data_IF_237092094935
#
_entry.id   IF_237092094935
#
_cell.length_a   1.000
_cell.length_b   1.000
_cell.length_c   1.000
_cell.angle_alpha   90.00
_cell.angle_beta   90.00
_cell.angle_gamma   90.00
#
_symmetry.space_group_name_H-M   'P 1'
#
loop_
_entity.id
_entity.type
_entity.pdbx_description
1 polymer ?
#
# COMPACT_ATOMS: atom_id res chain seq x y z
N UNK A 1 -0.33 -1.01 -21.77
CA UNK A 1 1.03 -0.73 -22.98
C UNK A 1 0.46 0.59 -23.97
N UNK A 2 0.28 1.54 -23.15
CA UNK A 2 0.32 2.91 -24.02
C UNK A 2 1.45 2.77 -25.58
N UNK A 3 0.40 3.19 -26.53
CA UNK A 3 1.76 3.79 -27.24
C UNK A 3 2.24 5.17 -27.01
N UNK A 4 3.25 4.86 -26.60
CA UNK A 4 3.88 6.99 -26.32
C UNK A 4 4.50 7.26 -28.27
N UNK A 5 3.55 7.77 -28.43
CA UNK A 5 3.96 8.53 -29.91
C UNK A 5 5.36 9.58 -29.58
N UNK A 6 6.16 9.40 -30.64
CA UNK A 6 7.32 10.36 -30.94
C UNK A 6 6.87 12.11 -30.62
N UNK A 7 5.95 12.47 -30.50
CA UNK A 7 5.93 13.64 -29.79
C UNK A 7 5.17 13.79 -28.35
N UNK A 8 5.63 12.74 -27.91
CA UNK A 8 5.36 12.87 -26.08
C UNK A 8 6.72 12.50 -25.94
N UNK A 9 8.21 12.67 -26.35
CA UNK A 9 9.35 12.43 -26.00
C UNK A 9 9.77 13.92 -26.37
N UNK A 10 9.32 14.79 -27.28
CA UNK A 10 9.71 16.45 -27.04
C UNK A 10 8.91 16.75 -25.60
N UNK A 11 8.37 16.59 -25.15
CA UNK A 11 7.68 17.23 -23.56
C UNK A 11 8.58 16.72 -22.94
N UNK A 12 9.07 15.41 -22.44
CA UNK A 12 10.59 15.06 -22.08
C UNK A 12 11.62 15.69 -22.51
N UNK A 13 12.28 15.90 -23.42
CA UNK A 13 13.09 17.03 -23.91
C UNK A 13 12.97 18.51 -23.38
N UNK A 14 11.87 19.38 -23.54
CA UNK A 14 11.26 20.79 -23.17
C UNK A 14 11.39 20.21 -21.81
N UNK A 15 11.51 19.19 -20.69
CA UNK A 15 11.57 19.42 -19.30
C UNK A 15 13.00 19.21 -18.76
N UNK A 16 13.71 18.44 -19.79
CA UNK A 16 15.24 18.44 -19.45
C UNK A 16 15.79 20.07 -19.69
N UNK A 17 15.07 20.96 -20.41
CA UNK A 17 15.73 22.01 -20.74
C UNK A 17 15.86 22.83 -19.74
N UNK A 18 14.88 22.91 -18.61
CA UNK A 18 14.52 23.60 -17.89
C UNK A 18 15.76 24.16 -17.07
N UNK A 19 16.41 24.62 -16.57
CA UNK A 19 17.66 24.97 -15.98
C UNK A 19 18.36 24.25 -14.60
N UNK A 20 17.02 24.63 -14.03
CA UNK A 20 17.09 23.50 -12.54
C UNK A 20 17.53 22.44 -12.62
N UNK A 21 16.64 21.60 -13.34
CA UNK A 21 16.61 20.13 -13.53
C UNK A 21 18.31 19.96 -14.35
N UNK A 22 18.55 20.36 -15.45
CA UNK A 22 20.20 20.49 -15.85
C UNK A 22 21.28 20.33 -14.95
N UNK A 23 20.90 21.87 -14.41
CA UNK A 23 21.83 21.60 -12.66
C UNK A 23 22.38 20.54 -11.65
N UNK A 24 20.98 20.28 -11.17
CA UNK A 24 20.67 19.19 -10.89
C UNK A 24 21.06 17.88 -10.96
N UNK A 25 21.27 17.58 -12.60
CA UNK A 25 21.32 16.03 -13.03
C UNK A 25 23.24 16.37 -13.43
N UNK A 26 23.67 17.35 -13.84
CA UNK A 26 24.69 17.43 -13.81
C UNK A 26 25.96 17.45 -12.74
N UNK A 27 25.63 17.24 -11.83
CA UNK A 27 26.13 17.17 -10.26
C UNK A 27 26.24 15.70 -9.76
N UNK A 28 25.37 14.74 -10.85
CA UNK A 28 25.05 13.41 -10.97
C UNK A 28 26.46 12.84 -11.76
N UNK A 29 27.05 13.66 -12.48
CA UNK A 29 27.95 12.76 -13.53
C UNK A 29 27.21 12.45 -14.39
N UNK A 30 26.05 11.96 -14.38
CA UNK A 30 25.13 11.13 -16.03
C UNK A 30 24.68 12.42 -17.10
N UNK A 31 24.82 11.77 -18.01
CA UNK A 31 24.08 12.75 -19.27
C UNK A 31 23.17 11.66 -19.61
N UNK A 32 21.96 12.31 -18.62
CA UNK A 32 20.35 12.27 -19.17
C UNK A 32 20.15 12.14 -20.74
N UNK A 33 20.76 12.93 -20.77
CA UNK A 33 20.22 13.38 -22.47
C UNK A 33 20.83 12.07 -23.41
N UNK A 34 21.72 11.43 -22.83
CA UNK A 34 22.48 10.65 -23.93
C UNK A 34 21.56 9.18 -23.47
N UNK A 35 21.55 8.63 -22.24
CA UNK A 35 20.44 8.18 -21.53
C UNK A 35 19.36 7.75 -22.26
N UNK A 36 18.59 9.26 -22.26
CA UNK A 36 16.99 9.12 -22.59
C UNK A 36 17.40 9.02 -23.99
N UNK A 37 18.01 9.31 -25.26
CA UNK A 37 18.88 8.88 -26.91
C UNK A 37 18.44 6.95 -26.68
N UNK A 38 19.35 7.21 -25.86
CA UNK A 38 19.92 5.46 -26.12
C UNK A 38 18.80 4.81 -25.58
N UNK A 39 17.72 5.03 -24.48
CA UNK A 39 16.38 4.45 -24.29
C UNK A 39 15.29 4.56 -25.64
N UNK A 40 15.19 5.34 -26.27
CA UNK A 40 14.12 5.30 -27.32
C UNK A 40 14.65 4.73 -28.80
N UNK A 41 16.26 4.90 -28.59
CA UNK A 41 16.58 4.38 -29.78
C UNK A 41 16.45 2.82 -29.70
N UNK A 42 16.63 2.13 -28.30
CA UNK A 42 16.38 0.81 -28.03
C UNK A 42 14.75 0.38 -28.32
N UNK A 43 14.09 1.36 -28.09
CA UNK A 43 12.74 1.04 -28.06
C UNK A 43 12.33 1.08 -29.84
N UNK A 44 12.96 1.81 -30.58
CA UNK A 44 12.53 2.10 -32.05
C UNK A 44 13.26 0.99 -32.81
N UNK A 45 14.33 -0.20 -32.04
CA UNK A 45 14.83 -0.88 -32.45
C UNK A 45 14.14 -2.32 -32.07
N UNK A 46 12.96 -2.58 -31.37
CA UNK A 46 12.65 -3.48 -30.59
C UNK A 46 11.21 -3.35 -32.12
N UNK A 47 12.04 -4.96 -32.96
CA UNK A 47 10.63 -5.42 -33.16
C UNK A 47 9.41 -5.33 -32.74
N UNK A 48 8.16 -5.02 -33.29
CA UNK A 48 6.66 -5.33 -32.30
C UNK A 48 7.15 -6.52 -32.30
N UNK A 49 6.94 -7.09 -30.81
CA UNK A 49 6.80 -8.60 -30.83
C UNK A 49 5.45 -8.87 -31.61
N UNK A 50 5.25 -9.58 -32.20
CA UNK A 50 3.84 -10.35 -33.14
C UNK A 50 2.71 -10.02 -32.30
N UNK A 51 1.70 -9.59 -32.24
CA UNK A 51 0.91 -9.41 -31.42
C UNK A 51 0.37 -10.62 -30.56
N UNK A 52 1.29 -11.12 -29.68
CA UNK A 52 0.66 -12.11 -28.92
C UNK A 52 -0.59 -11.53 -28.31
N UNK A 53 -1.44 -11.77 -29.06
CA UNK A 53 -2.97 -11.94 -28.32
C UNK A 53 -2.28 -12.62 -27.00
N UNK A 54 -2.56 -12.06 -25.76
CA UNK A 54 -2.26 -12.60 -24.44
C UNK A 54 -2.98 -13.78 -24.39
N UNK A 55 -3.03 -15.04 -24.62
CA UNK A 55 -3.68 -15.87 -24.32
C UNK A 55 -4.07 -15.36 -22.91
N UNK A 56 -5.91 -14.95 -23.13
CA UNK A 56 -6.65 -14.93 -22.18
C UNK A 56 -6.19 -16.60 -21.36
N UNK A 57 -5.03 -16.90 -20.78
CA UNK A 57 -5.16 -18.31 -19.98
C UNK A 57 -6.73 -18.05 -18.83
N UNK A 58 -7.70 -19.02 -19.51
CA UNK A 58 -9.14 -19.09 -18.22
C UNK A 58 -8.38 -19.76 -17.72
N UNK A 59 -7.39 -18.98 -16.26
CA UNK A 59 -7.69 -20.16 -15.63
C UNK A 59 -8.82 -20.55 -14.82
N UNK A 60 -9.60 -21.87 -15.17
CA UNK A 60 -10.79 -21.72 -14.95
C UNK A 60 -10.66 -22.00 -13.37
N UNK A 61 -11.48 -21.09 -12.50
CA UNK A 61 -11.04 -21.30 -11.09
C UNK A 61 -11.68 -22.86 -10.52
N UNK A 62 -10.30 -23.68 -10.66
CA UNK A 62 -10.55 -24.67 -9.65
C UNK A 62 -10.62 -24.23 -8.32
N UNK A 63 -11.74 -24.76 -7.94
CA UNK A 63 -12.44 -24.39 -6.58
C UNK A 63 -11.78 -24.97 -5.86
N UNK A 64 -10.60 -24.27 -5.37
CA UNK A 64 -9.48 -24.57 -4.30
C UNK A 64 -10.24 -24.88 -2.59
N UNK A 65 -10.65 -25.89 -2.47
CA UNK A 65 -11.60 -25.77 -0.96
C UNK A 65 -10.41 -26.49 0.06
N UNK A 66 -10.58 -25.31 1.37
CA UNK A 66 -10.20 -25.64 2.02
C UNK A 66 -11.36 -25.79 3.40
N UNK A 67 -11.09 -27.14 4.06
CA UNK A 67 -11.85 -27.53 5.05
C UNK A 67 -11.87 -26.41 6.40
N UNK A 68 -13.15 -25.81 6.37
CA UNK A 68 -13.44 -24.77 7.31
C UNK A 68 -12.71 -23.28 6.69
N UNK A 69 -12.91 -23.09 5.54
CA UNK A 69 -12.90 -22.26 4.92
C UNK A 69 -13.77 -21.60 4.00
N UNK A 70 -14.20 -20.58 3.81
CA UNK A 70 -14.18 -19.23 4.45
C UNK A 70 -15.59 -19.62 5.80
N UNK A 71 -15.42 -18.30 6.18
CA UNK A 71 -16.16 -18.49 7.85
C UNK A 71 -16.47 -16.94 8.13
N UNK A 72 -17.61 -16.88 8.96
CA UNK A 72 -18.19 -15.79 9.53
C UNK A 72 -17.29 -15.16 10.78
N UNK A 73 -18.07 -14.14 11.10
CA UNK A 73 -17.73 -13.58 12.38
C UNK A 73 -17.70 -14.05 13.70
N UNK A 74 -18.88 -15.23 13.44
CA UNK A 74 -19.01 -15.55 14.78
C UNK A 74 -18.28 -16.96 14.92
N UNK A 75 -17.89 -17.94 13.68
CA UNK A 75 -16.79 -18.34 13.93
C UNK A 75 -15.89 -18.55 14.07
N UNK A 76 -15.33 -16.97 13.64
CA UNK A 76 -13.94 -16.54 13.83
C UNK A 76 -13.61 -15.87 15.70
N UNK A 77 -15.52 -15.65 16.02
CA UNK A 77 -14.91 -15.83 17.43
C UNK A 77 -14.68 -16.84 18.35
N UNK A 78 -15.35 -17.54 18.06
CA UNK A 78 -14.66 -19.08 18.57
C UNK A 78 -13.84 -19.57 18.22
N UNK A 79 -13.08 -19.27 17.31
CA UNK A 79 -11.58 -19.68 17.15
C UNK A 79 -10.67 -18.92 18.20
N UNK A 80 -11.13 -17.46 18.60
CA UNK A 80 -10.55 -16.64 19.22
C UNK A 80 -10.64 -16.98 20.56
N UNK A 81 -11.83 -17.45 21.36
CA UNK A 81 -11.94 -17.95 22.61
C UNK A 81 -11.13 -19.41 23.09
N UNK A 82 -10.73 -19.83 21.67
CA UNK A 82 -9.85 -21.02 22.07
C UNK A 82 -8.24 -21.07 22.41
N UNK A 83 -7.96 -19.36 22.20
CA UNK A 83 -6.46 -19.10 22.34
C UNK A 83 -6.33 -18.31 23.60
N UNK A 84 -7.14 -18.31 23.97
CA UNK A 84 -7.19 -17.84 25.53
C UNK A 84 -7.09 -15.89 25.91
N UNK A 85 -5.91 -15.76 25.83
CA UNK A 85 -5.58 -14.18 25.76
C UNK A 85 -5.63 -13.55 24.36
N UNK A 86 -6.35 -12.73 23.99
CA UNK A 86 -6.82 -12.31 22.86
C UNK A 86 -6.41 -10.89 22.29
N UNK A 87 -6.07 -10.26 23.48
CA UNK A 87 -5.43 -8.53 23.48
C UNK A 87 -4.38 -8.58 24.17
N UNK A 88 -3.42 -8.05 23.54
CA UNK A 88 -2.04 -7.49 24.32
C UNK A 88 -1.45 -6.18 24.24
N UNK A 89 -0.89 -5.36 25.33
CA UNK A 89 0.07 -4.02 24.97
C UNK A 89 0.76 -3.93 25.13
N UNK A 90 1.82 -3.57 24.99
CA UNK A 90 3.35 -3.49 24.96
C UNK A 90 3.72 -1.67 25.01
N UNK A 91 4.03 -1.14 26.40
CA UNK A 91 4.54 0.08 26.35
C UNK A 91 6.16 0.15 25.83
N UNK A 92 5.55 1.34 25.17
CA UNK A 92 7.14 2.07 23.99
C UNK A 92 8.07 2.79 24.66
N UNK A 93 7.82 2.99 25.04
CA UNK A 93 7.95 4.39 26.13
C UNK A 93 6.78 5.05 27.12
N UNK A 94 6.94 5.75 27.85
CA UNK A 94 6.12 6.77 29.06
C UNK A 94 4.82 7.08 28.34
N UNK A 95 3.37 6.58 28.83
CA UNK A 95 2.53 6.92 27.85
C UNK A 95 2.03 6.42 25.98
N UNK A 96 3.20 5.61 25.78
CA UNK A 96 2.88 5.37 23.94
C UNK A 96 2.88 3.78 24.52
N UNK A 97 2.03 3.02 23.82
CA UNK A 97 1.68 1.63 23.77
C UNK A 97 1.30 1.56 22.37
N UNK A 98 1.69 0.04 22.36
CA UNK A 98 1.96 -0.90 21.15
C UNK A 98 0.46 -1.86 21.25
N UNK A 99 -0.64 -2.02 20.87
CA UNK A 99 -1.56 -2.82 21.28
C UNK A 99 -1.59 -3.82 20.36
N UNK A 100 -2.34 -5.45 20.65
CA UNK A 100 -1.51 -6.13 19.86
C UNK A 100 -2.74 -7.32 19.82
N UNK A 101 -3.39 -7.39 19.00
CA UNK A 101 -4.71 -8.80 18.74
C UNK A 101 -3.82 -9.87 18.34
N UNK A 102 -4.58 -11.64 18.82
CA UNK A 102 -4.47 -12.34 18.62
C UNK A 102 -4.68 -12.91 17.24
N UNK A 103 -4.42 -13.43 16.36
CA UNK A 103 -4.85 -14.02 14.98
C UNK A 103 -4.12 -15.66 15.42
N UNK A 104 -5.41 -16.59 15.48
CA UNK A 104 -5.80 -17.48 15.19
C UNK A 104 -4.60 -18.43 14.34
N UNK A 105 -4.57 -20.42 14.85
CA UNK A 105 -4.00 -20.77 13.28
C UNK A 105 -4.96 -21.51 12.76
N UNK A 106 -4.87 -21.13 11.07
CA UNK A 106 -5.75 -21.95 10.37
C UNK A 106 -5.20 -22.16 8.98
N UNK A 107 -6.39 -22.77 8.07
CA UNK A 107 -6.04 -22.60 6.64
C UNK A 107 -6.66 -22.19 5.92
N UNK A 108 -6.55 -21.45 4.49
CA UNK A 108 -7.54 -20.73 3.89
C UNK A 108 -7.00 -20.34 2.19
N UNK A 109 -7.65 -20.34 1.50
CA UNK A 109 -7.43 -20.03 -0.12
C UNK A 109 -6.74 -18.29 0.04
N UNK A 110 -5.44 -18.46 0.00
CA UNK A 110 -4.55 -17.31 -0.47
C UNK A 110 -4.77 -17.03 -1.94
N UNK A 111 -4.46 -15.96 -2.34
CA UNK A 111 -4.33 -15.27 -3.48
C UNK A 111 -5.60 -15.55 -4.33
N UNK A 112 -5.84 -14.95 -5.55
CA UNK A 112 -7.11 -14.67 -6.57
C UNK A 112 -6.81 -15.21 -7.70
N UNK A 113 -7.65 -16.01 -8.56
CA UNK A 113 -7.35 -16.32 -10.47
C UNK A 113 -8.20 -14.78 -10.84
N UNK A 114 -8.53 -14.06 -10.36
CA UNK A 114 -9.46 -12.58 -10.37
C UNK A 114 -8.52 -11.39 -10.58
N UNK A 115 -7.93 -10.64 -11.48
CA UNK A 115 -7.37 -9.47 -11.30
C UNK A 115 -5.77 -9.59 -11.80
N UNK A 116 -5.02 -9.59 -11.44
CA UNK A 116 -3.26 -9.21 -11.49
C UNK A 116 -2.73 -10.71 -11.55
N UNK A 117 -1.79 -10.87 -12.28
CA UNK A 117 -0.78 -12.23 -12.22
C UNK A 117 -0.25 -12.29 -11.27
N UNK A 118 -0.13 -11.30 -10.43
CA UNK A 118 0.49 -11.84 -8.96
C UNK A 118 -0.07 -12.23 -7.95
N UNK A 119 -1.30 -12.27 -8.03
CA UNK A 119 -2.04 -13.22 -6.99
C UNK A 119 -2.24 -14.49 -7.40
N UNK A 120 -2.01 -15.05 -8.68
CA UNK A 120 -2.38 -15.83 -9.21
C UNK A 120 -1.44 -16.94 -9.08
N UNK A 121 -1.49 -18.86 -9.14
CA UNK A 121 -3.00 -19.04 -8.95
C UNK A 121 -3.56 -18.62 -7.39
N UNK A 122 -4.79 -18.80 -6.92
CA UNK A 122 -5.44 -18.91 -5.87
C UNK A 122 -4.84 -20.58 -5.60
N UNK A 123 -4.33 -20.65 -3.77
CA UNK A 123 -3.90 -21.37 -3.34
C UNK A 123 -4.27 -21.91 -1.81
N UNK A 124 -3.92 -22.87 -1.43
CA UNK A 124 -4.45 -23.28 -0.08
C UNK A 124 -2.53 -23.00 0.79
N UNK A 125 -2.95 -22.59 1.54
CA UNK A 125 -2.22 -21.88 2.44
C UNK A 125 -2.87 -22.32 3.61
N UNK A 126 -1.50 -22.76 4.99
CA UNK A 126 -1.57 -22.70 6.44
C UNK A 126 -0.52 -22.06 7.12
N UNK A 127 -1.53 -21.31 8.05
CA UNK A 127 -0.95 -20.68 9.58
C UNK A 127 -0.39 -21.69 10.72
N UNK A 128 0.48 -22.32 10.89
CA UNK A 128 0.42 -23.14 11.49
C UNK A 128 0.37 -23.42 13.04
N UNK A 129 0.52 -22.09 13.35
CA UNK A 129 0.72 -21.22 15.38
C UNK A 129 -0.31 -19.93 14.88
N UNK A 130 -1.09 -19.78 15.62
CA UNK A 130 -1.36 -18.25 16.24
C UNK A 130 -0.08 -17.59 15.73
N UNK A 131 -0.11 -16.06 16.42
CA UNK A 131 0.60 -14.95 16.17
C UNK A 131 -0.26 -14.04 16.97
N UNK A 132 0.45 -12.66 17.31
CA UNK A 132 -0.27 -11.25 17.65
C UNK A 132 0.54 -10.67 16.28
N UNK A 133 -0.30 -10.02 16.45
CA UNK A 133 0.04 -8.96 15.34
C UNK A 133 -1.13 -7.57 15.53
N UNK A 134 0.02 -6.42 15.38
CA UNK A 134 -0.07 -4.98 16.03
C UNK A 134 -1.50 -4.66 15.30
N UNK A 135 -2.59 -3.89 16.33
CA UNK A 135 -3.99 -3.89 15.94
C UNK A 135 -4.34 -2.86 14.97
N UNK A 136 -3.35 -1.82 14.94
CA UNK A 136 -2.97 -1.00 13.93
C UNK A 136 -1.61 -1.08 13.07
N UNK A 137 -1.70 -0.04 12.19
CA UNK A 137 -0.48 0.33 11.45
C UNK A 137 0.60 1.14 12.73
N UNK A 138 1.84 0.69 12.58
CA UNK A 138 2.81 1.23 13.22
C UNK A 138 2.82 2.95 13.41
N UNK A 139 2.33 3.51 14.31
CA UNK A 139 2.44 5.12 14.37
C UNK A 139 4.10 5.94 14.53
N UNK A 140 3.62 7.70 14.10
CA UNK A 140 4.85 8.13 14.04
C UNK A 140 5.37 8.12 15.38
N UNK A 141 4.61 8.50 16.29
CA UNK A 141 4.96 7.92 17.87
C UNK A 141 5.60 7.03 18.20
N UNK A 142 5.02 6.13 17.68
CA UNK A 142 5.59 4.29 17.92
C UNK A 142 6.94 4.35 17.41
N UNK A 143 7.02 4.44 16.33
CA UNK A 143 8.51 4.83 15.12
C UNK A 143 9.46 5.22 15.91
N UNK A 144 8.92 6.59 16.73
CA UNK A 144 10.06 7.32 17.03
C UNK A 144 10.78 7.07 18.45
N UNK A 145 9.61 5.90 18.91
CA UNK A 145 10.52 5.79 20.74
C UNK A 145 11.44 4.84 19.84
N UNK A 146 12.11 4.35 19.05
CA UNK A 146 12.80 3.90 18.75
C UNK A 146 14.08 4.24 17.62
N UNK A 147 13.49 5.36 16.66
CA UNK A 147 14.29 6.41 15.41
C UNK A 147 13.45 7.74 16.02
N UNK A 148 14.37 8.02 16.34
CA UNK A 148 13.69 9.18 17.29
C UNK A 148 13.55 10.74 16.35
N UNK A 149 14.80 10.22 15.00
CA UNK A 149 14.92 11.35 13.75
C UNK A 149 14.24 10.91 12.90
N UNK A 150 13.18 10.23 12.67
CA UNK A 150 11.93 9.72 11.90
C UNK A 150 11.34 10.93 11.63
N UNK A 151 11.18 11.30 10.31
CA UNK A 151 9.95 12.22 9.69
C UNK A 151 9.40 11.52 8.24
N UNK A 152 8.32 11.60 8.64
CA UNK A 152 7.36 10.88 7.57
C UNK A 152 7.10 12.01 6.11
N UNK A 153 7.54 13.65 7.07
CA UNK A 153 7.29 14.69 5.94
C UNK A 153 5.58 14.71 5.19
N UNK A 154 5.35 15.06 4.34
CA UNK A 154 4.74 15.78 3.84
C UNK A 154 4.43 15.35 2.58
N UNK A 155 2.76 14.65 2.58
CA UNK A 155 2.45 14.21 0.75
C UNK A 155 2.29 15.52 0.22
N UNK A 156 2.65 15.67 -0.98
CA UNK A 156 2.86 17.00 -2.11
C UNK A 156 1.27 16.94 -2.48
N UNK A 157 1.13 18.20 -2.26
CA UNK A 157 -0.43 18.72 -3.55
C UNK A 157 0.25 18.41 -4.82
N UNK A 158 -1.14 18.14 -5.61
CA UNK A 158 -0.79 17.59 -7.57
C UNK A 158 -0.79 19.46 -7.55
N UNK A 159 0.34 20.10 -7.97
CA UNK A 159 0.48 21.11 -9.23
C UNK A 159 0.90 22.28 -8.23
N UNK A 160 1.51 22.06 -7.06
CA UNK A 160 1.41 22.75 -5.71
C UNK A 160 2.62 24.44 -6.27
N UNK A 161 2.77 25.34 -5.86
CA UNK A 161 3.75 25.68 -5.99
C UNK A 161 4.83 24.97 -5.33
N UNK A 162 6.11 26.29 -5.08
CA UNK A 162 7.39 25.88 -4.22
C UNK A 162 7.30 26.46 -2.57
N UNK A 163 6.22 27.37 -2.57
CA UNK A 163 6.65 27.99 -1.23
C UNK A 163 5.41 26.79 -0.43
N UNK A 164 5.00 26.10 -0.47
CA UNK A 164 3.99 24.92 0.17
C UNK A 164 4.15 23.66 0.03
N UNK A 165 4.70 22.82 1.15
CA UNK A 165 5.08 21.90 1.75
C UNK A 165 4.28 20.58 1.40
N UNK A 166 3.01 21.09 1.20
CA UNK A 166 2.17 19.48 1.41
C UNK A 166 1.06 19.66 1.93
N UNK A 167 0.83 18.37 2.38
CA UNK A 167 -0.45 18.07 3.38
C UNK A 167 0.53 17.36 4.60
N UNK A 168 0.99 17.37 5.78
CA UNK A 168 1.67 17.03 6.71
C UNK A 168 1.05 15.43 7.18
N UNK A 169 2.28 14.54 6.80
CA UNK A 169 2.29 13.22 7.13
C UNK A 169 2.76 12.57 8.65
N UNK A 170 2.84 13.79 9.67
CA UNK A 170 3.99 13.74 10.53
C UNK A 170 3.33 13.54 11.78
N UNK A 171 2.15 14.03 11.87
CA UNK A 171 1.22 13.62 13.39
C UNK A 171 1.71 12.42 14.17
N UNK A 172 1.52 12.44 15.22
CA UNK A 172 1.92 11.44 15.76
C UNK A 172 1.39 9.98 16.05
N UNK A 173 -0.31 10.05 15.66
CA UNK A 173 -0.83 9.37 15.40
C UNK A 173 -1.63 8.53 14.25
N UNK A 174 -0.68 9.00 13.14
CA UNK A 174 -0.79 8.96 11.63
C UNK A 174 0.08 7.65 11.52
N UNK A 175 -0.25 6.72 10.48
CA UNK A 175 0.82 5.78 10.67
C UNK A 175 2.40 6.07 9.97
N UNK A 176 3.59 5.58 10.29
CA UNK A 176 4.80 6.28 9.78
C UNK A 176 5.04 5.54 8.67
N UNK A 177 5.32 6.66 7.44
CA UNK A 177 5.40 6.18 6.28
C UNK A 177 6.70 6.75 5.90
N UNK A 178 7.02 6.40 4.65
CA UNK A 178 8.95 6.81 4.55
C UNK A 178 10.19 5.99 4.89
N UNK A 179 9.27 4.56 5.36
CA UNK A 179 10.17 3.67 6.16
C UNK A 179 10.40 2.21 4.97
N UNK A 180 11.72 2.42 4.93
CA UNK A 180 12.31 0.87 4.13
C UNK A 180 12.13 0.10 4.37
N UNK A 181 12.11 -0.99 3.74
CA UNK A 181 12.18 -2.59 4.53
C UNK A 181 12.83 -2.93 5.99
N UNK A 182 14.49 -2.32 5.66
CA UNK A 182 15.56 -2.38 6.65
C UNK A 182 15.32 -1.80 7.78
N UNK A 183 14.83 -0.37 7.95
CA UNK A 183 14.07 0.63 8.39
C UNK A 183 13.30 -0.56 9.41
N UNK A 184 12.52 -1.56 8.96
CA UNK A 184 10.91 -1.65 9.56
C UNK A 184 11.62 -3.12 10.12
N UNK A 185 12.30 -3.71 9.45
CA UNK A 185 12.77 -4.72 10.14
C UNK A 185 14.07 -4.34 11.43
N UNK A 186 14.74 -3.02 11.55
CA UNK A 186 15.52 -2.70 12.57
C UNK A 186 14.74 -2.11 13.62
N UNK A 187 13.25 -1.64 13.75
CA UNK A 187 12.42 -1.70 14.39
C UNK A 187 11.68 -2.68 14.85
N UNK A 188 11.81 -3.78 14.51
CA UNK A 188 11.47 -4.89 15.09
C UNK A 188 12.39 -5.93 16.00
N UNK A 189 13.28 -5.55 15.61
CA UNK A 189 14.59 -6.15 16.17
C UNK A 189 14.70 -5.42 17.20
N UNK A 190 14.86 -4.32 17.20
CA UNK A 190 14.99 -3.24 18.78
C UNK A 190 13.76 -3.23 19.23
N UNK A 191 12.93 -3.33 18.99
CA UNK A 191 11.49 -3.87 19.62
C UNK A 191 11.60 -5.26 20.42
N UNK A 192 12.09 -6.32 19.78
CA UNK A 192 12.53 -7.78 20.31
C UNK A 192 13.27 -7.80 21.68
N UNK A 193 14.62 -6.83 21.01
CA UNK A 193 15.85 -6.40 21.99
C UNK A 193 14.96 -6.35 23.52
N UNK A 194 14.25 -5.18 23.52
CA UNK A 194 13.47 -4.54 24.74
C UNK A 194 12.71 -5.32 25.20
N UNK A 195 11.92 -5.86 24.57
CA UNK A 195 10.34 -6.70 25.24
C UNK A 195 11.07 -8.14 25.15
N UNK A 196 12.24 -8.32 24.86
CA UNK A 196 12.16 -10.22 25.36
C UNK A 196 11.60 -10.81 24.43
N UNK A 197 10.91 -10.49 23.70
CA UNK A 197 9.71 -11.13 22.46
C UNK A 197 10.07 -10.80 21.43
N UNK A 198 10.07 -12.37 20.52
CA UNK A 198 10.20 -12.31 18.93
C UNK A 198 9.27 -11.21 18.62
N UNK A 199 9.83 -10.18 17.89
CA UNK A 199 9.11 -9.18 16.60
C UNK A 199 9.55 -9.09 15.42
N UNK A 200 8.49 -9.34 14.35
CA UNK A 200 9.03 -9.14 13.34
C UNK A 200 8.26 -8.57 12.33
N UNK A 201 8.36 -8.54 11.12
CA UNK A 201 7.78 -8.74 9.87
C UNK A 201 6.95 -9.84 9.62
N UNK A 202 5.46 -9.81 9.38
CA UNK A 202 4.82 -10.98 9.10
C UNK A 202 4.87 -11.14 7.77
N UNK A 203 4.81 -12.41 7.50
CA UNK A 203 4.54 -13.33 6.10
C UNK A 203 3.72 -13.01 5.26
N UNK A 204 3.56 -13.11 4.01
CA UNK A 204 2.84 -12.86 3.29
C UNK A 204 1.49 -13.79 3.77
N UNK A 205 1.94 -15.17 3.89
CA UNK A 205 0.84 -15.93 4.15
C UNK A 205 0.15 -15.59 5.41
N UNK A 206 0.64 -14.56 6.57
CA UNK A 206 0.37 -14.06 7.91
C UNK A 206 -0.83 -13.34 7.79
N UNK A 207 0.05 -12.25 7.01
CA UNK A 207 -0.90 -11.01 6.37
C UNK A 207 -1.97 -11.43 5.97
N UNK A 208 -1.99 -11.95 4.62
CA UNK A 208 -3.25 -11.97 4.17
C UNK A 208 -4.14 -12.91 4.59
N UNK A 209 -3.81 -13.95 5.30
CA UNK A 209 -4.91 -14.38 6.69
C UNK A 209 -5.52 -13.98 7.77
N UNK A 210 -4.35 -12.71 8.24
CA UNK A 210 -5.09 -11.59 9.04
C UNK A 210 -6.16 -10.72 8.37
N UNK A 211 -5.72 -10.27 7.05
CA UNK A 211 -6.57 -9.35 6.14
C UNK A 211 -7.39 -9.69 6.40
N UNK A 212 -7.77 -11.18 5.41
CA UNK A 212 -9.11 -11.81 5.27
C UNK A 212 -10.30 -11.94 6.32
N UNK A 213 -9.34 -12.79 7.53
CA UNK A 213 -10.29 -13.19 8.42
C UNK A 213 -11.47 -13.77 8.82
N UNK A 214 -11.10 -14.77 7.60
CA UNK A 214 -12.26 -15.29 7.41
C UNK A 214 -13.19 -15.59 5.98
N UNK A 215 -13.00 -14.26 5.13
CA UNK A 215 -13.64 -13.68 4.01
C UNK A 215 -13.17 -14.70 2.80
N UNK A 216 -13.74 -14.98 1.60
CA UNK A 216 -13.44 -15.71 0.52
C UNK A 216 -13.76 -14.57 -0.22
N UNK A 217 -14.03 -13.27 -0.12
CA UNK A 217 -14.14 -11.95 -1.00
C UNK A 217 -13.26 -11.50 -1.21
N UNK A 218 -13.48 -10.07 -2.25
CA UNK A 218 -12.64 -9.09 -2.29
C UNK A 218 -11.93 -8.79 -1.57
N UNK A 219 -12.44 -7.85 -0.64
CA UNK A 219 -12.54 -7.30 1.03
C UNK A 219 -13.19 -8.51 1.83
N UNK A 220 -12.32 -8.13 3.24
CA UNK A 220 -12.77 -8.66 4.13
C UNK A 220 -14.45 -8.22 4.58
N UNK A 221 -14.82 -7.23 4.20
CA UNK A 221 -16.37 -6.64 4.69
C UNK A 221 -17.24 -6.54 3.20
N UNK A 222 -16.53 -6.93 2.14
CA UNK A 222 -17.44 -7.61 0.96
C UNK A 222 -16.87 -7.58 -0.19
N UNK A 223 -17.89 -6.79 -1.44
CA UNK A 223 -17.26 -6.54 -2.70
C UNK A 223 -16.62 -5.40 -3.07
N UNK A 224 -16.37 -5.20 -4.37
CA UNK A 224 -15.99 -3.91 -5.04
C UNK A 224 -17.24 -2.94 -4.92
N UNK A 225 -18.40 -3.57 -5.02
CA UNK A 225 -19.55 -2.64 -4.99
C UNK A 225 -20.52 -2.39 -2.93
N UNK A 226 -19.43 -2.66 -2.30
CA UNK A 226 -19.68 -2.52 -0.98
C UNK A 226 -19.18 -0.76 -0.57
N UNK A 227 -19.80 -0.19 0.20
CA UNK A 227 -19.14 0.91 0.78
C UNK A 227 -18.46 1.05 1.68
N UNK A 228 -17.02 1.01 1.32
CA UNK A 228 -15.76 1.27 2.08
C UNK A 228 -15.80 2.22 2.98
N UNK A 229 -16.28 3.18 2.80
CA UNK A 229 -16.04 4.80 3.75
C UNK A 229 -16.14 4.16 5.30
N UNK A 230 -16.72 3.13 5.46
CA UNK A 230 -17.19 2.56 7.16
C UNK A 230 -15.59 1.60 7.53
N UNK A 231 -14.99 0.87 6.33
CA UNK A 231 -14.29 -0.22 6.72
C UNK A 231 -12.86 0.36 6.53
N UNK A 232 -12.26 0.97 5.64
CA UNK A 232 -10.97 1.32 4.87
C UNK A 232 -10.78 2.74 4.34
N UNK A 233 -10.17 3.12 5.09
CA UNK A 233 -9.57 5.15 3.93
C UNK A 233 -8.76 4.53 2.56
N UNK A 234 -9.50 4.52 1.74
CA UNK A 234 -9.04 4.31 0.29
C UNK A 234 -9.12 5.36 -0.93
N UNK A 235 -8.93 4.84 -1.92
CA UNK A 235 -8.92 6.37 -2.54
C UNK A 235 -10.27 6.78 -3.03
N UNK A 236 -10.88 7.77 -3.08
CA UNK A 236 -12.67 7.81 -3.06
C UNK A 236 -12.74 9.10 -3.57
N UNK A 237 -14.05 10.37 -3.39
CA UNK A 237 -14.04 11.43 -4.63
C UNK A 237 -13.27 12.69 -3.29
N UNK A 238 -12.55 12.20 -2.21
CA UNK A 238 -12.07 13.12 -1.05
C UNK A 238 -10.34 13.34 -1.70
N UNK A 239 -10.02 12.73 -2.74
CA UNK A 239 -8.69 12.26 -3.56
C UNK A 239 -8.92 13.72 -4.61
N UNK A 240 -10.12 14.29 -4.65
CA UNK A 240 -9.86 15.83 -5.37
C UNK A 240 -9.88 16.74 -4.97
N UNK A 241 -9.62 16.49 -3.52
CA UNK A 241 -9.10 17.90 -2.80
C UNK A 241 -7.45 17.99 -2.81
N UNK A 242 -6.86 16.42 -3.34
CA UNK A 242 -4.84 17.19 -3.90
C UNK A 242 -4.91 17.71 -4.86
N UNK A 243 -5.50 18.01 -5.82
CA UNK A 243 -5.35 18.88 -7.07
C UNK A 243 -5.44 20.08 -6.35
N UNK A 244 -4.73 21.09 -6.53
CA UNK A 244 -4.58 22.75 -6.11
C UNK A 244 -5.02 23.44 -7.87
N UNK A 245 -5.55 24.79 -7.81
CA UNK A 245 -5.74 25.30 -8.71
C UNK A 245 -4.43 26.96 -8.69
N UNK A 246 -3.46 27.22 -9.61
CA UNK A 246 -2.88 28.21 -9.71
C UNK A 246 -1.72 28.04 -8.62
N UNK A 247 -1.25 29.04 -8.81
CA UNK A 247 0.44 29.39 -7.73
C UNK A 247 -0.07 29.85 -6.05
N UNK A 248 -1.37 29.97 -5.76
CA UNK A 248 -2.30 29.96 -4.38
C UNK A 248 -2.53 28.48 -4.19
N UNK A 249 -2.25 27.52 -3.52
CA UNK A 249 -2.68 26.40 -3.59
C UNK A 249 -4.30 26.49 -3.23
N UNK A 250 -4.86 25.86 -3.77
CA UNK A 250 -6.70 26.27 -3.27
C UNK A 250 -7.28 25.04 -4.01
N UNK A 251 -7.34 24.07 -3.07
CA UNK A 251 -8.12 22.69 -3.58
C UNK A 251 -9.60 22.73 -4.62
N UNK A 252 -9.45 22.39 -6.06
CA UNK A 252 -10.27 22.10 -7.09
C UNK A 252 -11.32 21.42 -6.84
N UNK A 253 -12.55 22.43 -7.36
CA UNK A 253 -14.01 22.25 -7.17
C UNK A 253 -14.24 21.41 -8.29
N UNK A 254 -15.51 20.79 -8.31
CA UNK A 254 -15.92 19.54 -9.36
C UNK A 254 -16.77 20.91 -10.64
N UNK A 255 -16.78 22.31 -10.36
CA UNK A 255 -17.37 22.80 -11.33
C UNK A 255 -15.99 23.78 -12.22
N UNK A 256 -14.68 23.70 -11.75
CA UNK A 256 -13.02 23.75 -12.08
C UNK A 256 -13.25 23.41 -13.41
N UNK A 257 -13.00 24.33 -14.76
CA UNK A 257 -12.74 23.77 -15.61
C UNK A 257 -11.85 22.61 -16.17
N UNK A 258 -10.87 22.64 -14.94
CA UNK A 258 -9.80 22.03 -15.19
C UNK A 258 -9.66 20.96 -14.34
N UNK A 259 -10.92 20.70 -13.84
CA UNK A 259 -11.28 19.50 -12.64
C UNK A 259 -10.74 17.86 -13.31
N UNK A 260 -11.69 17.81 -14.51
CA UNK A 260 -11.54 16.77 -15.30
C UNK A 260 -9.71 16.21 -15.56
N UNK A 261 -9.01 17.20 -15.52
CA UNK A 261 -7.71 16.64 -15.96
C UNK A 261 -6.90 16.63 -14.83
N UNK A 262 -7.67 16.92 -13.82
CA UNK A 262 -6.70 16.80 -11.87
C UNK A 262 -7.35 15.11 -11.42
N UNK A 263 -8.36 14.61 -11.91
CA UNK A 263 -8.86 14.03 -11.07
C UNK A 263 -8.60 12.33 -11.98
N UNK A 264 -7.92 12.51 -12.89
CA UNK A 264 -7.12 11.04 -13.47
C UNK A 264 -7.15 10.09 -12.58
N UNK A 265 -6.84 9.92 -11.25
CA UNK A 265 -6.03 8.91 -10.17
C UNK A 265 -7.55 8.34 -9.97
N UNK A 266 -6.97 7.01 -10.02
CA UNK A 266 -8.24 5.74 -9.98
C UNK A 266 -8.51 6.04 -8.26
N UNK A 267 -10.14 6.51 -8.42
CA UNK A 267 -10.96 6.15 -6.94
C UNK A 267 -12.57 5.77 -7.16
N UNK A 268 -12.88 5.54 -6.25
CA UNK A 268 -14.47 5.54 -6.12
C UNK A 268 -15.39 6.87 -5.87
N UNK A 269 -15.75 7.48 -6.79
CA UNK A 269 -16.54 8.49 -6.48
C UNK A 269 -18.02 8.57 -5.94
N UNK A 270 -18.39 7.08 -5.73
CA UNK A 270 -19.87 6.79 -5.05
C UNK A 270 -19.37 6.97 -3.60
N UNK A 271 -17.94 6.70 -3.17
CA UNK A 271 -17.93 7.01 -1.44
C UNK A 271 -17.19 8.40 -1.31
N UNK A 272 -17.06 8.67 0.05
CA UNK A 272 -16.67 9.58 1.03
C UNK A 272 -16.86 9.45 2.26
N UNK A 273 -15.54 9.30 2.88
CA UNK A 273 -15.06 8.73 3.91
C UNK A 273 -14.44 9.86 4.89
N UNK A 274 -14.39 11.05 4.11
CA UNK A 274 -13.94 12.54 4.62
C UNK A 274 -12.84 12.98 4.51
N UNK A 275 -12.10 11.56 4.33
CA UNK A 275 -10.36 11.66 4.54
C UNK A 275 -9.72 11.64 3.27
N UNK A 276 -8.63 12.35 2.59
CA UNK A 276 -8.04 12.37 1.43
C UNK A 276 -6.71 11.83 1.22
N UNK A 277 -6.01 11.74 3.11
CA UNK A 277 -4.62 10.70 3.11
C UNK A 277 -4.77 10.07 4.27
N UNK A 278 -3.63 9.24 4.71
CA UNK A 278 -3.84 8.53 5.19
C UNK A 278 -4.37 9.60 7.19
N UNK A 279 -5.10 8.62 7.56
CA UNK A 279 -5.71 9.23 9.32
C UNK A 279 -4.41 8.35 9.79
N UNK A 280 -4.84 8.23 11.62
CA UNK A 280 -4.85 8.07 12.54
C UNK A 280 -5.40 6.41 12.39
N UNK A 281 -4.53 5.40 12.57
CA UNK A 281 -5.07 4.15 12.29
C UNK A 281 -6.34 4.00 13.57
N UNK A 282 -6.67 2.67 13.32
CA UNK A 282 -7.96 2.50 13.81
C UNK A 282 -9.78 3.24 13.98
N UNK A 283 -9.29 4.27 13.04
CA UNK A 283 -10.88 4.92 12.96
C UNK A 283 -11.90 4.25 12.08
N UNK A 284 -12.20 3.24 11.63
CA UNK A 284 -12.58 2.65 11.07
C UNK A 284 -13.40 1.21 11.49
N UNK A 285 -14.05 0.32 10.83
CA UNK A 285 -14.55 -0.92 11.64
C UNK A 285 -13.30 -2.38 11.44
N UNK A 286 -13.41 -2.72 12.49
CA UNK A 286 -12.47 -3.83 12.39
C UNK A 286 -12.49 -4.83 11.85
N UNK A 287 -12.18 -5.45 11.44
CA UNK A 287 -12.27 -7.30 10.94
C UNK A 287 -12.66 -8.26 12.20
N UNK A 288 -12.78 -9.41 11.71
CA UNK A 288 -13.52 -10.07 12.57
C UNK A 288 -12.48 -10.77 14.01
N UNK A 289 -10.77 -10.56 13.43
CA UNK A 289 -9.75 -10.77 14.87
C UNK A 289 -9.78 -9.29 15.55
N UNK A 290 -10.41 -8.30 15.23
CA UNK A 290 -9.94 -6.85 16.13
C UNK A 290 -9.00 -5.90 15.06
N UNK A 291 -8.43 -6.46 13.89
CA UNK A 291 -7.42 -5.36 13.25
C UNK A 291 -8.43 -4.72 12.22
N UNK A 292 -7.54 -3.49 12.42
CA UNK A 292 -7.81 -2.47 11.44
C UNK A 292 -7.09 -1.93 10.22
N UNK A 293 -7.81 -1.28 9.33
CA UNK A 293 -7.37 -0.53 7.93
C UNK A 293 -6.09 -1.32 7.21
N UNK A 294 -6.44 -2.80 7.30
CA UNK A 294 -5.89 -3.57 6.88
C UNK A 294 -5.74 -4.14 4.97
N UNK A 295 -6.91 -3.23 4.36
CA UNK A 295 -6.85 -3.07 2.91
C UNK A 295 -6.85 -1.91 2.39
N UNK A 296 -6.35 -1.10 3.71
CA UNK A 296 -6.24 0.70 3.12
C UNK A 296 -5.37 1.39 3.83
N UNK A 297 -6.01 2.71 3.50
CA UNK A 297 -4.62 3.97 4.96
C UNK A 297 -2.86 4.25 4.15
N UNK A 298 -2.42 2.78 4.62
CA UNK A 298 -1.14 2.94 3.99
C UNK A 298 -0.24 1.66 3.84
N UNK A 299 0.58 0.94 2.79
CA UNK A 299 0.52 -0.04 2.29
C UNK A 299 1.80 -0.43 3.51
N UNK A 300 1.83 -2.01 3.62
CA UNK A 300 2.60 -2.28 4.81
C UNK A 300 3.28 -3.45 3.99
N UNK A 301 4.85 -3.09 4.93
CA UNK A 301 6.04 -4.23 4.95
C UNK A 301 5.43 -5.63 4.83
N UNK A 302 5.84 -6.74 4.61
CA UNK A 302 6.16 -8.00 4.72
C UNK A 302 7.37 -8.85 4.98
N UNK A 303 7.96 -9.41 5.59
CA UNK A 303 8.65 -10.29 5.51
C UNK A 303 9.33 -11.04 4.58
N UNK A 304 8.00 -11.63 3.50
CA UNK A 304 8.68 -12.66 2.29
C UNK A 304 9.88 -12.24 1.27
N UNK A 305 10.22 -13.16 1.27
CA UNK A 305 10.73 -12.84 0.00
C UNK A 305 9.69 -12.26 -1.27
N UNK A 306 9.89 -11.39 -2.21
CA UNK A 306 9.02 -11.27 -3.66
C UNK A 306 10.00 -12.36 -4.56
N UNK A 307 9.24 -13.90 -5.05
CA UNK A 307 9.71 -14.41 -6.08
C UNK A 307 9.86 -14.06 -7.33
N UNK A 308 11.05 -13.59 -7.64
CA UNK A 308 11.41 -12.66 -8.81
C UNK A 308 11.64 -13.69 -10.16
N UNK A 309 10.45 -14.76 -10.05
CA UNK A 309 10.34 -15.43 -11.33
C UNK A 309 9.77 -14.76 -12.53
N UNK A 310 9.41 -14.00 -12.70
CA UNK A 310 8.63 -13.94 -14.27
C UNK A 310 8.37 -12.06 -14.39
N UNK A 311 9.06 -11.26 -13.27
CA UNK A 311 9.16 -9.80 -13.55
C UNK A 311 10.63 -8.80 -13.24
N UNK A 312 11.39 -8.93 -14.13
CA UNK A 312 12.78 -8.56 -14.04
C UNK A 312 12.61 -6.94 -13.85
N UNK A 313 11.69 -6.34 -14.62
CA UNK A 313 11.31 -5.70 -14.42
C UNK A 313 10.30 -4.73 -13.26
N UNK A 314 9.86 -5.19 -13.09
CA UNK A 314 8.59 -4.24 -11.88
C UNK A 314 9.07 -4.84 -10.75
N UNK A 315 10.04 -5.27 -9.86
CA UNK A 315 10.61 -5.25 -8.68
C UNK A 315 10.50 -4.28 -8.04
N UNK A 316 10.91 -3.04 -8.21
CA UNK A 316 11.11 -1.67 -7.62
C UNK A 316 10.44 -0.81 -7.46
N UNK A 317 8.99 -1.27 -8.22
CA UNK A 317 7.94 -0.41 -8.37
C UNK A 317 6.72 -0.53 -7.76
N UNK A 318 6.67 -1.78 -6.95
CA UNK A 318 5.36 -2.22 -6.52
C UNK A 318 5.31 -1.89 -5.00
N UNK A 319 4.40 -1.05 -4.46
CA UNK A 319 4.14 -0.89 -2.93
C UNK A 319 4.24 0.07 -2.38
N UNK A 320 5.43 0.56 -2.94
CA UNK A 320 6.17 1.48 -2.06
C UNK A 320 5.80 3.03 -2.17
N UNK A 321 5.37 3.35 -3.67
CA UNK A 321 5.27 4.74 -4.33
C UNK A 321 4.25 5.41 -5.07
N UNK A 322 2.90 4.59 -3.86
CA UNK A 322 1.70 5.30 -3.76
C UNK A 322 1.20 6.28 -2.79
#
# INVERSE_FOLDING_TARGET
HGKFKANEFKGVEQISRRTELTEKYARSGVDWQAEIRSYAKYLEGQEKPASVKPEKKEYKDKDVKVKGWPFDKAAAQTMLAKEGETKMSIELAPGVKMNFVRVPAGSFVMGSNRGHSDYSPAHKQVVKKGFWMGEIEVSNEQFRTIFPEHDSRFIRQLWKDHVHQGYPANNPEQPAIRVSWEEAMAFCKKLSEKTGKTVTLPTEVQWEWACRAGSDGEFWYGSLNTDFGKFENLADKHLNLMAVKGVNPMPMRENDPWYKYYTYQPKENGVDDGNMLMVKGGGYQANAWGLYDMQGNVAEWTSSDYPVSYTHLRAHETKANL
#
